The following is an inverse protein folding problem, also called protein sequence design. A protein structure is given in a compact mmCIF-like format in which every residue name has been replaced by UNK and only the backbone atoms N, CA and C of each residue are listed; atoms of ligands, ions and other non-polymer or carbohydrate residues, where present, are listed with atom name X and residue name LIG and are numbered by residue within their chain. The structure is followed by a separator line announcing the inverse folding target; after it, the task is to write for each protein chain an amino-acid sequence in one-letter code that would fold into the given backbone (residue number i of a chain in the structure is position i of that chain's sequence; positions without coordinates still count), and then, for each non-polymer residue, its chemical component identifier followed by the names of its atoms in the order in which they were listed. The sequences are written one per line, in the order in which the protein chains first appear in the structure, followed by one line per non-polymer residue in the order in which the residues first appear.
data_IF_644898236093
#
_entry.id   IF_644898236093
#
_cell.length_a   1.000
_cell.length_b   1.000
_cell.length_c   1.000
_cell.angle_alpha   90.00
_cell.angle_beta   90.00
_cell.angle_gamma   90.00
#
_symmetry.space_group_name_H-M   'P 1'
#
loop_
_entity.id
_entity.type
_entity.pdbx_description
1 polymer ?
#
# COMPACT_ATOMS: atom_id res chain seq x y z
N UNK A 1 7.36 -31.83 -3.32
CA UNK A 1 6.86 -30.85 -4.12
C UNK A 1 7.08 -29.91 -5.02
N UNK A 2 6.61 -30.08 -6.43
CA UNK A 2 6.84 -29.39 -6.90
C UNK A 2 6.77 -27.87 -7.32
N UNK A 3 7.61 -27.38 -7.67
CA UNK A 3 7.42 -25.99 -7.91
C UNK A 3 6.50 -25.41 -8.41
N UNK A 4 5.64 -25.70 -9.26
CA UNK A 4 4.26 -26.10 -9.70
C UNK A 4 2.61 -26.00 -9.24
N UNK A 5 2.93 -27.08 -7.72
CA UNK A 5 2.48 -27.37 -6.79
C UNK A 5 2.01 -26.33 -5.65
N UNK A 6 2.94 -25.51 -5.18
CA UNK A 6 3.66 -24.47 -4.47
C UNK A 6 2.51 -23.53 -5.33
N UNK A 7 2.94 -23.33 -6.35
CA UNK A 7 2.19 -21.90 -7.40
C UNK A 7 1.08 -22.13 -7.29
N UNK A 8 0.45 -23.08 -7.55
CA UNK A 8 -0.77 -23.42 -7.50
C UNK A 8 -1.71 -23.43 -6.37
N UNK A 9 -1.34 -23.23 -4.85
CA UNK A 9 -1.75 -23.19 -3.49
C UNK A 9 -1.34 -21.62 -3.22
N UNK A 10 -0.80 -20.90 -3.95
CA UNK A 10 -0.54 -19.77 -3.46
C UNK A 10 -1.38 -18.60 -2.98
N UNK A 11 -1.80 -17.99 -2.39
CA UNK A 11 -2.78 -17.08 -2.20
C UNK A 11 -3.27 -16.30 -3.23
N UNK A 12 -4.29 -16.42 -4.03
CA UNK A 12 -4.23 -15.67 -5.53
C UNK A 12 -4.93 -13.98 -5.00
N UNK A 13 -5.22 -13.94 -3.55
CA UNK A 13 -5.18 -12.30 -3.57
C UNK A 13 -4.77 -12.31 -2.11
N UNK A 14 -4.43 -10.85 -1.62
CA UNK A 14 -4.30 -10.77 -0.36
C UNK A 14 -4.29 -9.07 -0.25
N UNK A 15 -4.48 -8.92 1.53
CA UNK A 15 -4.74 -7.60 2.08
C UNK A 15 -3.66 -6.89 1.97
N UNK A 16 -3.80 -5.24 1.58
CA UNK A 16 -2.52 -4.87 1.63
C UNK A 16 -2.70 -3.11 2.67
N UNK A 17 -1.53 -2.54 2.75
CA UNK A 17 -1.78 -0.92 3.36
C UNK A 17 -0.97 -0.14 2.29
N UNK A 18 -0.94 1.13 1.96
CA UNK A 18 -0.24 2.32 1.40
C UNK A 18 -0.27 3.18 2.68
N UNK A 19 1.20 3.42 2.95
CA UNK A 19 1.53 4.36 3.58
C UNK A 19 2.22 5.47 2.81
N UNK A 20 2.34 6.42 2.70
CA UNK A 20 2.54 7.78 1.63
C UNK A 20 3.71 8.15 2.46
N UNK A 21 4.49 8.66 2.73
CA UNK A 21 5.85 9.23 3.48
C UNK A 21 6.06 10.76 2.47
N UNK A 22 5.21 12.04 2.96
CA UNK A 22 5.72 13.13 2.57
C UNK A 22 5.00 14.14 3.15
N UNK A 23 6.40 15.52 3.64
CA UNK A 23 6.32 16.60 4.13
C UNK A 23 4.71 17.49 3.49
N UNK A 24 5.13 17.44 2.25
CA UNK A 24 4.11 18.51 1.45
C UNK A 24 2.92 17.57 1.62
N UNK A 25 2.51 16.40 1.27
CA UNK A 25 1.52 15.58 1.32
C UNK A 25 0.98 15.49 2.38
N UNK A 26 1.62 15.39 3.60
CA UNK A 26 0.72 15.07 5.04
C UNK A 26 0.46 16.47 5.46
N UNK A 27 1.21 18.04 4.82
CA UNK A 27 0.47 19.46 5.54
C UNK A 27 -0.72 19.40 3.82
N UNK A 28 -1.17 18.88 3.64
CA UNK A 28 -2.17 19.14 2.63
C UNK A 28 -1.71 20.36 1.52
N UNK A 29 -0.56 20.64 1.11
CA UNK A 29 -0.31 21.35 -0.27
C UNK A 29 -0.02 20.33 -1.13
N UNK A 30 0.18 19.38 -1.27
CA UNK A 30 0.20 18.05 -2.34
C UNK A 30 -0.56 17.44 -2.59
N UNK A 31 -1.15 16.89 -3.74
CA UNK A 31 -1.92 15.26 -3.75
C UNK A 31 -1.29 14.22 -3.32
N UNK A 32 -1.60 13.42 -3.01
CA UNK A 32 -0.75 11.76 -3.19
C UNK A 32 -1.29 11.10 -4.34
N UNK A 33 -0.78 11.56 -5.31
CA UNK A 33 -0.69 11.01 -7.04
C UNK A 33 -0.39 9.30 -6.87
N UNK A 34 0.81 9.04 -5.81
CA UNK A 34 1.78 7.98 -6.09
C UNK A 34 0.99 6.92 -5.00
N UNK A 35 0.21 7.35 -4.11
CA UNK A 35 -0.53 6.20 -3.44
C UNK A 35 -1.92 5.99 -3.89
N UNK A 36 -2.66 6.89 -4.22
CA UNK A 36 -4.16 6.68 -4.82
C UNK A 36 -3.51 5.39 -6.28
N UNK A 37 -2.79 5.69 -6.89
CA UNK A 37 -1.84 4.80 -8.21
C UNK A 37 -1.97 3.88 -7.80
N UNK A 38 -1.10 3.24 -6.49
CA UNK A 38 -0.89 2.07 -6.10
C UNK A 38 -1.99 1.01 -5.43
N UNK A 39 -2.86 1.83 -4.75
CA UNK A 39 -3.80 1.61 -4.22
C UNK A 39 -4.80 0.85 -5.73
N UNK A 40 -4.96 1.99 -6.55
CA UNK A 40 -6.44 1.85 -7.71
C UNK A 40 -5.58 0.59 -8.14
N UNK A 41 -4.42 0.12 -8.89
CA UNK A 41 -3.89 -0.90 -9.54
C UNK A 41 -3.72 -2.10 -8.67
N UNK A 42 -3.23 -2.34 -7.51
CA UNK A 42 -3.35 -3.19 -6.49
C UNK A 42 -4.99 -4.03 -6.47
N UNK A 43 -5.67 -2.67 -6.04
CA UNK A 43 -7.45 -3.12 -6.29
C UNK A 43 -8.31 -3.88 -7.30
N UNK A 44 -7.59 -3.37 -8.71
CA UNK A 44 -7.98 -3.85 -10.21
C UNK A 44 -7.36 -5.32 -9.87
N UNK A 45 -6.01 -6.10 -9.91
CA UNK A 45 -5.41 -6.89 -9.39
C UNK A 45 -6.53 -7.76 -8.34
N UNK A 46 -7.80 -7.47 -8.04
CA UNK A 46 -8.70 -7.90 -6.83
C UNK A 46 -8.07 -8.20 -5.25
N UNK A 47 -7.11 -7.59 -4.87
CA UNK A 47 -6.48 -6.88 -3.86
C UNK A 47 -7.48 -6.09 -3.14
N UNK A 48 -7.26 -6.49 -1.72
CA UNK A 48 -8.07 -5.72 -0.74
C UNK A 48 -7.25 -4.98 0.08
N UNK A 49 -7.61 -2.96 -0.43
CA UNK A 49 -6.94 -2.40 0.78
C UNK A 49 -7.61 -2.18 1.88
N UNK A 50 -6.91 -2.74 3.03
CA UNK A 50 -7.16 -2.58 4.59
C UNK A 50 -6.70 -1.20 5.35
N UNK A 51 -6.06 -0.31 4.56
CA UNK A 51 -5.28 0.62 5.44
C UNK A 51 -4.61 1.56 4.77
N UNK A 52 -4.88 3.04 4.57
CA UNK A 52 -4.51 4.33 3.95
C UNK A 52 -4.24 5.07 4.48
N UNK A 53 -2.81 5.73 4.80
CA UNK A 53 -2.52 6.78 5.58
C UNK A 53 -1.13 8.08 4.70
N UNK A 54 -1.24 8.97 5.18
CA UNK A 54 -0.28 9.76 4.39
C UNK A 54 0.71 10.41 5.93
N UNK A 55 1.56 10.51 6.15
CA UNK A 55 2.34 10.70 7.31
C UNK A 55 3.78 11.61 6.60
N UNK A 56 3.76 12.38 7.53
CA UNK A 56 5.20 13.23 7.13
C UNK A 56 6.31 12.33 7.14
N UNK A 57 8.39 13.05 6.67
CA UNK A 57 9.06 12.71 7.26
C UNK A 57 9.82 12.44 7.77
N UNK A 58 9.01 11.84 9.20
CA UNK A 58 9.73 11.76 10.49
C UNK A 58 9.30 10.07 10.80
N UNK A 59 10.42 9.63 11.43
CA UNK A 59 10.66 8.33 12.20
C UNK A 59 9.44 8.04 12.65
N UNK A 60 9.21 8.85 14.46
CA UNK A 60 7.97 8.23 14.73
C UNK A 60 6.89 7.83 14.07
N UNK A 61 6.12 8.79 12.81
CA UNK A 61 5.14 8.94 12.55
C UNK A 61 4.70 7.91 11.12
N UNK A 62 6.09 7.50 10.91
CA UNK A 62 6.69 6.45 10.16
C UNK A 62 5.79 4.58 11.13
N UNK A 63 6.77 4.96 12.30
CA UNK A 63 6.14 3.64 12.73
C UNK A 63 5.43 3.61 13.83
N UNK A 64 4.56 4.90 13.96
CA UNK A 64 2.97 4.82 13.87
C UNK A 64 2.10 4.89 13.40
N UNK A 65 2.15 5.27 11.71
CA UNK A 65 1.49 5.54 10.67
C UNK A 65 0.32 4.38 10.66
#
# INVERSE_FOLDING_TARGET
MSHEEHRAKAPKKFKFAVITVSDTASAGKKEDLSGYYIIEELKKAGNENTYYKIVPDEKLAILRA
#
